data_IF_613504009731
#
_entry.id   IF_613504009731
#
_cell.length_a   1.000
_cell.length_b   1.000
_cell.length_c   1.000
_cell.angle_alpha   90.00
_cell.angle_beta   90.00
_cell.angle_gamma   90.00
#
_symmetry.space_group_name_H-M   'P 1'
#
loop_
_entity.id
_entity.type
_entity.pdbx_description
1 polymer ?
#
# COMPACT_ATOMS: atom_id res chain seq x y z
N UNK A 1 -23.29 -72.06 -44.01
CA UNK A 1 -22.15 -72.04 -44.99
C UNK A 1 -22.86 -70.28 -44.95
N UNK A 2 -21.34 -70.04 -44.09
CA UNK A 2 -20.59 -68.42 -43.88
C UNK A 2 -20.19 -68.39 -45.46
N UNK A 3 -20.10 -67.16 -46.63
CA UNK A 3 -19.75 -65.83 -46.23
C UNK A 3 -20.50 -64.83 -47.31
N UNK A 4 -20.35 -63.43 -47.35
CA UNK A 4 -19.52 -62.42 -46.75
C UNK A 4 -19.64 -61.31 -47.40
N UNK A 5 -18.95 -59.97 -46.75
CA UNK A 5 -18.39 -59.04 -47.40
C UNK A 5 -19.46 -57.38 -47.97
N UNK A 6 -19.25 -56.61 -47.12
CA UNK A 6 -18.75 -55.37 -47.65
C UNK A 6 -19.78 -54.44 -48.63
N UNK A 7 -20.05 -53.37 -48.45
CA UNK A 7 -19.83 -52.03 -49.10
C UNK A 7 -20.35 -51.01 -48.34
N UNK A 8 -18.90 -50.01 -48.17
CA UNK A 8 -19.46 -48.65 -47.76
C UNK A 8 -19.74 -48.04 -48.85
N UNK A 9 -20.80 -46.85 -48.65
CA UNK A 9 -20.88 -45.57 -49.78
C UNK A 9 -21.56 -44.36 -48.56
N UNK A 10 -20.45 -43.60 -48.36
CA UNK A 10 -20.52 -42.24 -47.40
C UNK A 10 -21.60 -41.37 -48.33
N UNK A 11 -22.69 -41.03 -47.88
CA UNK A 11 -23.64 -39.55 -47.76
C UNK A 11 -22.43 -38.35 -47.78
N UNK A 12 -21.97 -37.67 -48.28
CA UNK A 12 -22.03 -36.14 -47.99
C UNK A 12 -22.94 -34.93 -47.65
N UNK A 13 -23.06 -34.93 -46.59
CA UNK A 13 -23.81 -33.57 -46.25
C UNK A 13 -22.74 -32.50 -45.72
N UNK A 14 -22.35 -31.38 -46.07
CA UNK A 14 -21.90 -29.94 -46.14
C UNK A 14 -22.23 -29.52 -45.21
N UNK A 15 -22.27 -29.07 -43.72
CA UNK A 15 -22.53 -28.21 -42.87
C UNK A 15 -21.35 -27.20 -42.70
N UNK A 16 -21.78 -26.00 -42.95
CA UNK A 16 -20.99 -25.09 -42.60
C UNK A 16 -20.36 -24.43 -41.26
N UNK A 17 -19.38 -24.92 -41.52
CA UNK A 17 -18.23 -24.78 -40.06
C UNK A 17 -17.96 -23.52 -39.97
N UNK A 18 -19.46 -22.44 -38.85
CA UNK A 18 -19.02 -20.95 -38.34
C UNK A 18 -17.54 -21.39 -37.68
N UNK A 19 -16.95 -20.24 -38.06
CA UNK A 19 -15.82 -20.00 -36.94
C UNK A 19 -15.57 -20.10 -35.32
N UNK A 20 -14.51 -21.06 -34.81
CA UNK A 20 -15.14 -20.67 -33.29
C UNK A 20 -14.75 -19.56 -33.15
N UNK A 21 -15.53 -18.46 -32.22
CA UNK A 21 -15.39 -17.39 -31.50
C UNK A 21 -14.08 -17.64 -30.56
N UNK A 22 -13.20 -16.92 -30.91
CA UNK A 22 -11.95 -16.52 -29.88
C UNK A 22 -11.93 -16.02 -29.21
N UNK A 23 -12.35 -16.76 -27.69
CA UNK A 23 -12.79 -16.01 -26.20
C UNK A 23 -11.33 -15.22 -25.94
N UNK A 24 -11.10 -13.94 -26.85
CA UNK A 24 -9.82 -12.87 -26.40
C UNK A 24 -9.57 -12.53 -25.14
N UNK A 25 -8.65 -12.97 -24.91
CA UNK A 25 -8.04 -12.27 -23.41
C UNK A 25 -8.65 -12.32 -22.03
N UNK A 26 -9.12 -13.19 -21.05
CA UNK A 26 -8.86 -13.39 -19.73
C UNK A 26 -7.56 -12.44 -19.53
N UNK A 27 -8.18 -10.98 -19.40
CA UNK A 27 -7.16 -10.69 -18.31
C UNK A 27 -6.51 -11.13 -17.40
N UNK A 28 -5.62 -10.99 -17.46
CA UNK A 28 -4.83 -11.80 -16.30
C UNK A 28 -4.43 -10.24 -15.35
N UNK A 29 -5.65 -10.49 -14.18
CA UNK A 29 -5.61 -9.18 -12.95
C UNK A 29 -4.55 -9.57 -12.56
N UNK A 30 -3.40 -8.01 -12.60
CA UNK A 30 -1.94 -8.27 -12.02
C UNK A 30 -1.11 -8.84 -11.21
N UNK A 31 -0.04 -9.34 -11.30
CA UNK A 31 1.08 -9.77 -10.14
C UNK A 31 0.58 -9.67 -8.98
N UNK A 32 -0.50 -10.34 -8.35
CA UNK A 32 -0.36 -10.07 -6.46
C UNK A 32 0.62 -9.71 -5.88
N UNK A 33 0.76 -8.34 -5.23
CA UNK A 33 1.89 -9.00 -4.31
C UNK A 33 1.79 -10.18 -3.03
N UNK A 34 3.00 -11.14 -2.98
CA UNK A 34 3.35 -12.19 -2.15
C UNK A 34 1.60 -12.42 -1.28
N UNK A 35 1.60 -13.80 -1.05
CA UNK A 35 0.20 -13.76 -0.22
C UNK A 35 1.18 -13.90 1.09
N UNK A 36 0.09 -12.74 2.21
CA UNK A 36 0.41 -12.08 3.83
C UNK A 36 0.26 -13.00 4.60
N UNK A 37 0.76 -13.54 4.91
CA UNK A 37 0.35 -14.90 6.40
C UNK A 37 0.37 -14.41 7.99
N UNK A 38 -1.26 -14.37 8.09
CA UNK A 38 -0.95 -13.54 9.33
C UNK A 38 -0.66 -14.44 10.41
N UNK A 39 -0.28 -14.50 11.63
CA UNK A 39 0.15 -15.08 12.55
C UNK A 39 0.86 -14.82 13.97
N UNK A 40 0.65 -15.64 14.81
CA UNK A 40 1.57 -14.90 15.94
C UNK A 40 2.94 -16.05 16.20
N UNK A 41 3.56 -15.38 17.09
CA UNK A 41 5.15 -15.71 16.84
C UNK A 41 5.52 -17.37 17.50
N UNK A 42 4.58 -17.78 18.12
CA UNK A 42 4.51 -19.07 18.68
C UNK A 42 4.66 -20.27 17.38
N UNK A 43 3.45 -19.63 16.27
CA UNK A 43 3.94 -20.29 15.01
C UNK A 43 4.70 -20.22 14.34
N UNK A 44 5.52 -19.06 14.15
CA UNK A 44 6.95 -18.84 13.29
C UNK A 44 8.30 -20.00 14.29
N UNK A 45 7.86 -19.70 15.44
CA UNK A 45 9.07 -20.61 16.17
C UNK A 45 9.10 -22.18 15.91
N UNK A 46 7.25 -22.76 16.22
CA UNK A 46 6.81 -23.94 16.28
C UNK A 46 7.22 -24.29 14.45
N UNK A 47 7.56 -23.69 13.18
CA UNK A 47 7.21 -24.30 12.10
C UNK A 47 8.00 -23.45 10.97
N UNK A 48 9.24 -23.17 11.82
CA UNK A 48 10.31 -22.58 11.06
C UNK A 48 10.68 -22.31 9.15
N UNK A 49 10.62 -24.07 8.98
CA UNK A 49 10.58 -24.27 7.57
C UNK A 49 9.28 -23.59 6.89
N UNK A 50 8.14 -23.71 7.64
CA UNK A 50 7.00 -23.57 6.58
C UNK A 50 7.14 -21.38 6.54
N UNK A 51 7.41 -20.91 7.70
CA UNK A 51 7.40 -19.49 6.95
C UNK A 51 8.73 -19.05 6.56
N UNK A 52 9.66 -20.08 5.83
CA UNK A 52 11.11 -19.81 5.90
C UNK A 52 10.40 -18.95 4.95
N UNK A 53 11.41 -17.64 4.32
CA UNK A 53 11.20 -16.57 3.50
C UNK A 53 9.71 -16.47 3.03
N UNK A 54 9.25 -16.71 4.02
CA UNK A 54 7.35 -15.93 3.49
C UNK A 54 7.09 -14.95 4.13
N UNK A 55 6.07 -13.63 3.51
CA UNK A 55 5.95 -12.86 3.93
C UNK A 55 5.36 -12.62 5.40
N UNK A 56 5.12 -12.41 6.72
CA UNK A 56 4.34 -12.48 7.51
C UNK A 56 3.56 -11.20 8.20
N UNK A 57 2.58 -11.07 8.75
CA UNK A 57 2.39 -10.25 9.97
C UNK A 57 2.01 -11.03 10.92
N UNK A 58 2.41 -10.04 11.96
CA UNK A 58 2.83 -10.01 13.38
C UNK A 58 2.03 -9.17 14.58
N UNK A 59 2.16 -9.46 15.55
CA UNK A 59 1.64 -8.59 16.58
C UNK A 59 2.65 -8.88 17.70
N UNK A 60 3.02 -7.76 18.15
CA UNK A 60 4.44 -7.88 19.44
C UNK A 60 4.10 -6.47 20.07
N UNK A 61 5.38 -6.56 20.95
CA UNK A 61 5.97 -5.55 21.42
C UNK A 61 7.43 -5.43 21.28
N UNK A 62 8.22 -4.25 21.01
CA UNK A 62 9.53 -4.31 21.32
C UNK A 62 10.19 -4.45 22.27
N UNK A 63 11.36 -5.20 22.44
CA UNK A 63 12.10 -5.22 23.66
C UNK A 63 13.36 -5.37 23.22
N UNK A 64 14.62 -5.36 24.41
CA UNK A 64 15.89 -5.00 23.96
C UNK A 64 16.05 -3.79 23.65
N UNK A 65 17.39 -3.64 24.23
CA UNK A 65 18.00 -2.68 23.52
C UNK A 65 19.24 -3.06 22.45
N UNK A 66 19.25 -1.79 21.54
CA UNK A 66 20.28 -1.84 20.79
C UNK A 66 21.63 -2.84 21.28
N UNK A 67 22.31 -3.33 20.34
CA UNK A 67 22.13 -4.08 19.32
C UNK A 67 21.34 -5.49 19.06
N UNK A 68 20.67 -5.93 19.91
CA UNK A 68 19.73 -7.24 19.67
C UNK A 68 18.48 -6.86 20.40
N UNK A 69 16.98 -6.21 19.64
CA UNK A 69 15.56 -6.25 19.39
C UNK A 69 15.12 -7.34 18.72
N UNK A 70 14.78 -7.40 20.20
CA UNK A 70 13.26 -8.86 19.86
C UNK A 70 11.61 -8.25 19.67
N UNK A 71 11.25 -9.00 19.44
CA UNK A 71 9.83 -9.06 19.02
C UNK A 71 8.78 -9.84 20.11
N UNK A 72 8.09 -9.47 20.93
CA UNK A 72 7.78 -10.30 21.83
C UNK A 72 6.08 -10.28 21.45
N UNK A 73 5.04 -11.39 21.47
CA UNK A 73 3.96 -11.55 21.05
C UNK A 73 3.44 -12.97 22.32
N UNK A 74 2.87 -12.95 23.43
CA UNK A 74 2.47 -13.99 24.35
C UNK A 74 4.04 -14.19 25.29
N UNK A 75 4.28 -15.55 24.90
CA UNK A 75 5.14 -15.76 25.79
C UNK A 75 6.77 -16.30 24.96
N UNK A 76 6.28 -15.95 23.92
CA UNK A 76 7.42 -16.28 22.75
C UNK A 76 7.66 -14.74 22.11
N UNK A 77 9.29 -14.80 21.96
CA UNK A 77 9.61 -14.03 21.18
C UNK A 77 10.64 -14.17 19.85
N UNK A 78 10.99 -12.72 18.64
CA UNK A 78 12.01 -13.60 17.45
C UNK A 78 12.83 -12.24 17.54
N UNK A 79 13.79 -12.48 17.13
CA UNK A 79 14.77 -11.74 16.83
C UNK A 79 14.30 -10.86 15.79
N UNK A 80 14.99 -9.28 15.53
CA UNK A 80 14.36 -9.07 14.58
C UNK A 80 15.61 -8.02 13.42
N UNK A 81 15.59 -7.80 12.30
CA UNK A 81 16.05 -6.67 11.63
C UNK A 81 15.70 -5.89 11.30
N UNK A 82 15.84 -4.73 11.82
CA UNK A 82 14.99 -3.56 11.19
C UNK A 82 14.83 -2.83 10.30
N UNK A 83 15.87 -2.93 9.37
CA UNK A 83 16.19 -2.29 7.89
C UNK A 83 15.66 -1.09 7.94
N UNK A 84 16.20 0.24 9.21
CA UNK A 84 15.40 1.35 8.81
C UNK A 84 14.23 1.88 9.46
N UNK A 85 13.66 0.81 9.96
CA UNK A 85 12.41 0.66 10.60
C UNK A 85 12.47 0.56 11.67
N UNK A 86 11.80 2.52 12.53
CA UNK A 86 12.18 2.73 13.90
C UNK A 86 11.07 1.67 14.99
N UNK A 87 10.93 1.37 16.16
CA UNK A 87 10.51 0.40 17.07
C UNK A 87 9.80 1.58 17.67
N UNK A 88 8.95 0.78 18.04
CA UNK A 88 7.33 2.42 18.75
C UNK A 88 7.43 1.49 19.96
N UNK A 89 7.02 2.44 21.10
CA UNK A 89 6.53 1.81 22.24
C UNK A 89 5.00 1.08 22.26
N UNK A 90 4.62 0.04 23.25
CA UNK A 90 3.50 -0.90 23.23
C UNK A 90 3.42 -1.61 21.54
N UNK A 91 1.89 -1.94 21.44
CA UNK A 91 1.86 -3.16 20.95
C UNK A 91 1.81 -2.57 19.25
N UNK A 92 2.55 -3.54 18.51
CA UNK A 92 3.13 -3.03 17.10
C UNK A 92 2.34 -4.20 16.05
N UNK A 93 2.04 -3.89 14.84
CA UNK A 93 1.70 -4.88 13.81
C UNK A 93 3.21 -4.36 13.35
N UNK A 94 3.56 -5.61 12.90
CA UNK A 94 4.89 -5.44 12.15
C UNK A 94 5.00 -6.73 10.87
N UNK A 95 5.42 -6.13 9.94
CA UNK A 95 5.07 -6.29 8.63
C UNK A 95 6.84 -7.28 8.34
N UNK A 96 6.82 -8.01 7.80
CA UNK A 96 8.02 -8.58 7.63
C UNK A 96 8.66 -9.81 6.92
N UNK A 97 9.69 -10.34 6.69
CA UNK A 97 10.11 -11.77 6.25
C UNK A 97 10.67 -12.51 7.16
N UNK A 98 10.50 -14.30 7.26
CA UNK A 98 10.97 -14.71 8.31
C UNK A 98 12.07 -15.45 7.96
N UNK A 99 13.24 -14.93 8.56
CA UNK A 99 14.37 -15.79 8.15
C UNK A 99 14.71 -17.06 8.85
N UNK A 100 14.80 -18.48 9.00
CA UNK A 100 15.68 -19.14 9.75
C UNK A 100 17.09 -19.55 9.49
N UNK A 101 17.81 -18.94 9.59
CA UNK A 101 19.09 -18.19 9.44
C UNK A 101 19.99 -19.40 9.12
N UNK A 102 19.79 -21.03 9.95
CA UNK A 102 20.18 -22.83 9.11
C UNK A 102 19.69 -22.75 7.88
N UNK A 103 18.76 -22.28 7.20
CA UNK A 103 18.68 -22.79 5.89
C UNK A 103 19.16 -21.38 4.66
N UNK A 104 19.83 -20.50 5.27
CA UNK A 104 20.51 -20.06 4.92
C UNK A 104 21.99 -19.80 4.84
N UNK A 105 22.30 -19.07 3.32
CA UNK A 105 23.91 -19.32 3.25
C UNK A 105 24.37 -18.26 4.27
N UNK A 106 25.28 -17.94 4.34
CA UNK A 106 26.29 -17.63 5.35
C UNK A 106 26.56 -16.06 4.61
N UNK A 107 27.01 -16.67 3.43
CA UNK A 107 26.85 -15.31 2.67
C UNK A 107 26.26 -14.61 1.55
N UNK A 108 24.95 -14.96 2.12
CA UNK A 108 23.31 -14.47 1.57
C UNK A 108 23.23 -12.91 1.98
N UNK A 109 23.10 -12.22 0.93
CA UNK A 109 23.04 -10.70 0.94
C UNK A 109 21.95 -10.28 1.75
N UNK A 110 20.88 -10.68 1.88
CA UNK A 110 19.70 -10.46 2.50
C UNK A 110 19.82 -10.33 4.23
N UNK A 111 20.96 -10.87 4.30
CA UNK A 111 21.57 -10.63 5.95
C UNK A 111 22.52 -9.40 6.48
N UNK A 112 22.77 -8.66 5.01
CA UNK A 112 23.94 -7.84 5.04
C UNK A 112 23.55 -6.53 6.49
N UNK A 113 22.34 -6.21 6.37
CA UNK A 113 22.02 -5.57 7.61
C UNK A 113 21.74 -6.00 9.10
N UNK A 114 22.04 -7.30 9.26
CA UNK A 114 21.73 -8.44 10.63
C UNK A 114 23.47 -8.45 11.45
N UNK A 115 23.51 -6.99 12.38
CA UNK A 115 24.44 -7.25 13.12
C UNK A 115 24.83 -7.94 14.07
N UNK A 116 23.97 -8.86 14.33
CA UNK A 116 24.43 -10.03 15.04
C UNK A 116 24.31 -11.65 14.14
N UNK A 117 24.78 -11.51 13.13
CA UNK A 117 24.67 -12.56 12.33
C UNK A 117 26.05 -13.49 12.89
N UNK A 118 25.73 -14.76 13.32
CA UNK A 118 26.91 -15.72 13.39
C UNK A 118 28.03 -15.47 12.41
N UNK A 119 29.23 -16.16 12.92
CA UNK A 119 30.28 -16.61 12.01
C UNK A 119 30.06 -17.92 11.33
N UNK A 120 30.26 -17.63 10.25
CA UNK A 120 30.20 -19.12 8.89
C UNK A 120 30.64 -20.65 9.66
N UNK A 121 31.50 -20.13 10.75
CA UNK A 121 31.97 -21.47 11.29
C UNK A 121 30.88 -22.38 12.79
N UNK A 122 30.01 -21.20 13.14
CA UNK A 122 29.31 -21.14 14.69
C UNK A 122 27.59 -21.15 13.61
N UNK A 123 27.39 -21.39 12.69
CA UNK A 123 26.29 -21.34 11.76
C UNK A 123 24.91 -21.88 12.38
N UNK A 124 23.84 -21.65 12.64
CA UNK A 124 23.26 -22.39 13.31
C UNK A 124 22.51 -23.49 12.54
N UNK A 125 21.67 -24.64 13.28
CA UNK A 125 20.84 -25.64 12.33
C UNK A 125 19.63 -24.94 11.98
N UNK A 126 19.08 -25.85 11.03
CA UNK A 126 17.77 -24.89 10.78
C UNK A 126 16.69 -25.01 12.10
N UNK A 127 15.99 -23.89 12.37
CA UNK A 127 15.36 -23.73 13.28
C UNK A 127 16.15 -23.06 14.72
N UNK A 128 17.25 -23.44 14.73
CA UNK A 128 17.44 -23.11 15.75
C UNK A 128 17.66 -21.32 16.05
N UNK A 129 17.70 -20.94 14.96
CA UNK A 129 17.71 -18.82 14.84
C UNK A 129 16.70 -18.77 13.85
N UNK A 130 15.81 -18.28 14.54
CA UNK A 130 14.88 -16.92 13.84
C UNK A 130 15.13 -15.87 13.63
N UNK A 131 14.98 -15.46 12.24
CA UNK A 131 15.14 -13.72 12.17
C UNK A 131 13.76 -13.05 11.42
N UNK A 132 12.99 -12.35 12.39
CA UNK A 132 11.87 -11.37 11.33
C UNK A 132 12.82 -10.18 10.29
N UNK A 133 13.12 -10.21 9.56
CA UNK A 133 13.52 -8.98 8.73
C UNK A 133 12.17 -8.07 8.45
N UNK A 134 12.42 -6.62 9.39
CA UNK A 134 11.24 -6.07 9.11
C UNK A 134 11.23 -5.23 8.02
N UNK A 135 10.44 -4.77 7.54
CA UNK A 135 9.68 -4.04 6.42
C UNK A 135 9.12 -2.89 6.72
N UNK A 136 8.32 -3.04 7.53
CA UNK A 136 6.94 -1.83 8.26
C UNK A 136 6.57 -2.03 9.38
N UNK A 137 6.55 -1.19 10.45
CA UNK A 137 6.16 -1.20 11.37
C UNK A 137 4.75 0.08 11.57
N UNK A 138 3.72 -0.22 12.29
CA UNK A 138 2.95 0.53 13.02
C UNK A 138 2.26 0.32 13.97
N UNK A 139 1.90 1.03 14.47
CA UNK A 139 0.54 1.08 16.02
C UNK A 139 -0.20 0.01 15.46
N UNK A 140 -0.03 -1.48 16.41
CA UNK A 140 -0.70 -2.44 16.67
C UNK A 140 -2.01 -2.02 18.07
N UNK A 141 -3.20 -2.44 17.33
CA UNK A 141 -4.30 -2.21 18.47
C UNK A 141 -4.75 -3.68 18.79
N UNK A 142 -4.66 -3.93 20.31
CA UNK A 142 -5.34 -5.10 21.17
C UNK A 142 -7.04 -5.24 20.18
N UNK A 143 -7.42 -6.47 19.94
CA UNK A 143 -8.38 -6.94 19.39
C UNK A 143 -9.66 -6.76 20.63
N UNK A 144 -10.74 -6.03 20.67
CA UNK A 144 -12.03 -6.01 21.67
C UNK A 144 -12.83 -7.33 21.44
N UNK A 145 -12.76 -7.31 20.01
CA UNK A 145 -13.54 -8.78 19.91
C UNK A 145 -13.10 -9.91 19.02
N UNK A 146 -13.23 -11.29 19.16
CA UNK A 146 -13.21 -11.84 18.81
C UNK A 146 -13.44 -12.27 17.53
N UNK A 147 -12.24 -12.60 16.56
CA UNK A 147 -12.47 -12.68 14.97
C UNK A 147 -11.08 -13.38 14.56
N UNK A 148 -11.33 -14.26 13.19
CA UNK A 148 -10.17 -14.86 12.79
C UNK A 148 -8.75 -14.21 12.47
N UNK A 149 -8.53 -13.22 12.43
CA UNK A 149 -7.87 -12.25 12.06
C UNK A 149 -7.37 -12.12 13.62
N UNK A 150 -7.93 -11.64 14.94
CA UNK A 150 -7.79 -11.02 16.12
C UNK A 150 -7.10 -12.76 17.10
N UNK A 151 -7.70 -13.60 16.28
CA UNK A 151 -6.92 -15.05 16.94
C UNK A 151 -5.69 -15.36 16.32
N UNK A 152 -5.70 -14.84 15.21
CA UNK A 152 -4.52 -15.59 14.32
C UNK A 152 -3.50 -14.84 14.80
N UNK A 153 -3.01 -13.17 15.06
CA UNK A 153 -2.56 -12.09 15.80
C UNK A 153 -1.92 -11.97 17.06
N UNK A 154 -3.20 -12.42 17.97
CA UNK A 154 -3.48 -12.39 19.52
C UNK A 154 -3.62 -13.13 20.07
N UNK A 155 -3.36 -14.64 19.84
CA UNK A 155 -4.01 -15.78 20.50
C UNK A 155 -3.93 -15.85 22.24
N UNK A 156 -2.91 -15.52 22.68
CA UNK A 156 -2.54 -15.05 23.88
C UNK A 156 -3.91 -14.09 24.78
N UNK A 157 -4.83 -13.72 24.00
CA UNK A 157 -5.87 -12.78 24.36
C UNK A 157 -7.20 -13.77 24.73
N UNK A 158 -7.34 -14.54 23.58
CA UNK A 158 -8.49 -15.46 23.63
C UNK A 158 -8.83 -17.12 24.12
N UNK A 159 -7.30 -17.35 23.76
CA UNK A 159 -7.11 -19.04 24.76
C UNK A 159 -8.08 -19.37 26.30
N UNK A 160 -8.82 -20.21 26.20
CA UNK A 160 -9.65 -20.69 26.85
C UNK A 160 -10.80 -19.94 27.17
N UNK A 161 -10.86 -18.99 25.85
CA UNK A 161 -12.50 -18.23 25.95
C UNK A 161 -13.63 -19.03 24.73
N UNK A 162 -14.54 -18.86 25.23
CA UNK A 162 -15.52 -19.04 23.71
C UNK A 162 -15.63 -18.18 23.56
N UNK A 163 -15.82 -18.54 21.86
CA UNK A 163 -15.86 -17.90 20.64
C UNK A 163 -16.77 -17.52 19.69
N UNK A 164 -17.40 -17.01 18.80
CA UNK A 164 -18.02 -17.50 17.59
C UNK A 164 -16.88 -16.43 16.65
N UNK A 165 -16.58 -17.21 15.22
CA UNK A 165 -16.16 -16.89 14.43
C UNK A 165 -16.64 -17.02 12.98
N UNK A 166 -16.68 -16.59 11.93
CA UNK A 166 -16.95 -16.77 10.36
C UNK A 166 -16.05 -16.96 9.74
N UNK A 167 -15.83 -17.80 8.84
CA UNK A 167 -14.86 -18.01 7.74
C UNK A 167 -15.27 -18.87 6.37
N UNK A 168 -14.61 -18.50 5.22
CA UNK A 168 -14.50 -19.21 4.18
C UNK A 168 -13.88 -20.86 4.47
N UNK A 169 -14.72 -21.67 4.31
CA UNK A 169 -14.17 -23.13 4.62
C UNK A 169 -13.08 -23.23 3.77
N UNK A 170 -11.95 -23.96 4.33
CA UNK A 170 -10.57 -24.08 3.06
C UNK A 170 -10.49 -25.84 2.99
N UNK A 171 -11.22 -26.68 3.28
CA UNK A 171 -11.08 -27.87 3.66
C UNK A 171 -9.88 -28.58 4.97
N UNK A 172 -9.70 -29.48 4.68
CA UNK A 172 -8.14 -29.95 5.62
C UNK A 172 -6.85 -29.46 4.92
N UNK A 173 -7.03 -27.85 4.97
CA UNK A 173 -6.08 -26.59 4.56
C UNK A 173 -5.35 -27.55 3.35
N UNK A 174 -6.69 -27.62 1.93
CA UNK A 174 -6.45 -27.85 0.44
C UNK A 174 -5.61 -26.65 0.06
N UNK A 175 -5.32 -25.17 0.78
CA UNK A 175 -4.19 -24.31 0.15
C UNK A 175 -3.17 -23.75 0.61
N UNK A 176 -2.78 -24.97 1.54
CA UNK A 176 -1.52 -24.28 2.29
C UNK A 176 -1.84 -23.02 2.97
N UNK A 177 -2.83 -23.17 3.59
CA UNK A 177 -2.91 -21.18 4.66
C UNK A 177 -2.24 -21.57 5.55
N UNK A 178 -2.41 -22.24 6.41
CA UNK A 178 -1.66 -23.16 7.54
C UNK A 178 -0.46 -24.28 7.36
N UNK A 179 0.69 -24.02 8.79
CA UNK A 179 1.30 -25.68 8.57
C UNK A 179 -0.01 -27.17 8.67
N UNK A 180 0.53 -28.06 8.54
CA UNK A 180 0.57 -28.96 8.39
C UNK A 180 -0.22 -29.51 9.70
N UNK A 181 -0.95 -29.08 10.68
CA UNK A 181 -0.85 -29.42 12.25
C UNK A 181 -2.20 -28.71 12.29
N UNK A 182 -2.99 -28.53 13.74
CA UNK A 182 -2.58 -29.87 14.40
C UNK A 182 -3.06 -31.34 14.42
N UNK A 183 -3.85 -31.75 13.12
CA UNK A 183 -4.07 -32.67 12.79
C UNK A 183 -4.62 -34.18 13.65
N UNK A 184 -5.78 -33.33 15.21
CA UNK A 184 -6.35 -33.42 15.87
C UNK A 184 -7.33 -35.09 15.37
N UNK A 185 -8.02 -34.89 14.29
CA UNK A 185 -9.24 -35.30 13.62
C UNK A 185 -8.62 -35.77 12.46
N UNK A 186 -9.49 -36.52 11.86
CA UNK A 186 -9.39 -36.50 10.26
C UNK A 186 -11.10 -35.40 9.64
N UNK A 187 -11.85 -35.03 10.63
CA UNK A 187 -12.44 -33.91 10.32
C UNK A 187 -11.80 -32.54 10.37
N UNK A 188 -10.45 -32.22 11.08
CA UNK A 188 -9.71 -31.01 11.37
C UNK A 188 -9.96 -29.97 9.53
N UNK A 189 -10.53 -28.85 10.17
CA UNK A 189 -10.74 -27.98 8.82
C UNK A 189 -10.05 -26.21 8.90
N UNK A 190 -9.89 -25.78 8.11
CA UNK A 190 -9.63 -24.58 8.18
C UNK A 190 -10.32 -23.66 7.82
N UNK A 191 -10.57 -22.17 8.85
CA UNK A 191 -11.32 -21.39 8.35
C UNK A 191 -10.41 -19.92 7.93
N UNK A 192 -10.81 -19.75 6.63
CA UNK A 192 -10.04 -17.92 6.76
C UNK A 192 -11.03 -17.18 6.19
N UNK A 193 -10.64 -16.07 6.90
CA UNK A 193 -11.35 -14.67 6.84
C UNK A 193 -9.80 -13.34 6.02
N UNK A 194 -10.42 -12.92 5.02
CA UNK A 194 -8.97 -11.87 4.49
C UNK A 194 -7.79 -13.16 4.39
N UNK A 195 -6.45 -12.14 5.07
CA UNK A 195 -5.20 -12.67 4.95
C UNK A 195 -4.80 -12.95 6.31
N UNK A 196 -6.08 -13.79 7.29
CA UNK A 196 -5.76 -14.48 8.47
C UNK A 196 -6.72 -16.07 8.43
N UNK A 197 -6.23 -17.26 9.10
CA UNK A 197 -6.69 -18.74 8.68
C UNK A 197 -6.42 -18.93 10.36
N UNK A 198 -7.12 -19.84 10.68
CA UNK A 198 -7.54 -20.89 11.78
C UNK A 198 -7.42 -22.32 11.81
N UNK A 199 -7.57 -22.63 12.51
CA UNK A 199 -8.03 -24.31 12.54
C UNK A 199 -9.07 -24.57 13.12
N UNK A 200 -9.94 -25.53 12.96
CA UNK A 200 -11.30 -26.15 13.59
C UNK A 200 -11.24 -27.27 13.55
N UNK A 201 -11.19 -27.75 15.23
CA UNK A 201 -11.03 -28.88 16.21
C UNK A 201 -12.46 -29.55 16.43
N UNK A 202 -12.77 -30.80 16.57
CA UNK A 202 -13.31 -31.45 17.36
C UNK A 202 -15.14 -31.10 17.00
N UNK A 203 -15.20 -30.49 15.52
CA UNK A 203 -16.25 -30.51 14.57
C UNK A 203 -16.25 -31.08 13.21
N UNK A 204 -17.16 -31.80 12.79
CA UNK A 204 -17.03 -32.38 11.33
C UNK A 204 -18.07 -31.01 10.58
N UNK A 205 -17.60 -30.72 9.52
CA UNK A 205 -18.26 -29.83 8.82
C UNK A 205 -19.27 -30.32 8.22
N UNK A 206 -20.34 -30.23 9.00
CA UNK A 206 -21.59 -30.51 8.20
C UNK A 206 -22.85 -30.18 9.98
N UNK A 207 -24.09 -29.81 8.88
CA UNK A 207 -25.05 -28.63 9.84
C UNK A 207 -26.58 -28.72 8.67
N UNK A 208 -27.59 -27.78 8.94
CA UNK A 208 -28.43 -27.61 8.73
C UNK A 208 -28.33 -26.99 7.00
N UNK A 209 -28.68 -28.05 5.92
CA UNK A 209 -28.53 -27.51 4.97
C UNK A 209 -26.82 -27.59 4.07
N UNK A 210 -26.51 -28.39 4.77
CA UNK A 210 -24.65 -28.54 3.83
C UNK A 210 -24.23 -29.19 4.82
N UNK A 211 -23.57 -30.56 4.08
CA UNK A 211 -22.47 -31.52 4.55
C UNK A 211 -20.84 -31.32 3.47
N UNK A 212 -20.23 -31.33 3.90
CA UNK A 212 -18.68 -30.77 3.45
C UNK A 212 -17.79 -31.80 3.77
N UNK A 213 -17.16 -32.50 2.78
CA UNK A 213 -15.73 -33.15 2.44
C UNK A 213 -14.79 -32.01 2.63
N UNK A 214 -13.94 -32.50 3.52
CA UNK A 214 -12.35 -32.04 3.87
C UNK A 214 -11.88 -31.86 3.00
N UNK A 215 -11.75 -32.79 2.11
CA UNK A 215 -10.79 -33.27 1.07
C UNK A 215 -11.07 -32.83 -0.13
N UNK A 216 -12.42 -32.55 -0.40
CA UNK A 216 -12.91 -31.78 -1.70
C UNK A 216 -12.66 -30.05 -1.92
N UNK A 217 -12.10 -29.69 -3.12
CA UNK A 217 -12.19 -28.50 -3.19
C UNK A 217 -12.70 -28.07 -3.95
N UNK A 218 -14.40 -28.23 -4.08
CA UNK A 218 -15.18 -27.72 -4.65
C UNK A 218 -16.39 -27.51 -3.75
N UNK A 219 -16.17 -28.29 -2.19
CA UNK A 219 -16.75 -27.96 -0.96
C UNK A 219 -16.40 -26.33 -0.43
N UNK A 220 -15.30 -26.08 -0.96
CA UNK A 220 -14.43 -24.93 -0.57
C UNK A 220 -15.03 -23.43 -0.66
N UNK A 221 -14.94 -22.80 -0.26
CA UNK A 221 -15.40 -20.91 -0.12
C UNK A 221 -16.69 -21.12 0.09
N UNK A 222 -17.67 -21.73 0.60
CA UNK A 222 -18.50 -21.89 1.47
C UNK A 222 -18.13 -20.82 2.79
N UNK A 223 -18.66 -20.11 2.97
CA UNK A 223 -19.29 -19.52 4.71
C UNK A 223 -19.50 -20.05 5.59
N UNK A 224 -18.69 -20.29 6.75
CA UNK A 224 -19.17 -21.00 8.30
C UNK A 224 -19.07 -20.13 9.22
N UNK A 225 -20.03 -20.07 10.01
CA UNK A 225 -19.79 -19.66 11.56
C UNK A 225 -19.76 -20.94 12.50
N UNK A 226 -18.70 -20.90 13.30
CA UNK A 226 -18.01 -22.04 13.98
C UNK A 226 -18.01 -21.11 15.41
N UNK A 227 -18.65 -22.00 16.35
CA UNK A 227 -18.78 -21.53 17.87
C UNK A 227 -17.32 -22.32 18.72
N UNK A 228 -17.02 -22.19 19.64
CA UNK A 228 -16.18 -22.82 20.22
C UNK A 228 -15.36 -22.33 21.37
N UNK A 229 -14.25 -23.45 21.87
CA UNK A 229 -13.52 -22.90 22.68
C UNK A 229 -12.20 -22.31 22.02
N UNK A 230 -11.08 -21.41 21.87
CA UNK A 230 -9.60 -20.78 21.10
C UNK A 230 -8.88 -21.91 22.09
N UNK A 231 -7.89 -22.74 21.64
CA UNK A 231 -6.92 -23.43 22.20
C UNK A 231 -6.33 -23.07 21.25
N UNK A 232 -4.89 -23.02 21.95
CA UNK A 232 -3.34 -23.49 21.22
C UNK A 232 -2.91 -24.52 21.32
N UNK A 233 -2.55 -25.41 20.03
CA UNK A 233 -1.70 -26.52 20.13
C UNK A 233 -0.49 -26.29 18.78
N UNK A 234 0.76 -26.23 19.67
CA UNK A 234 2.00 -26.16 18.60
C UNK A 234 1.95 -24.87 18.19
N UNK A 235 1.84 -24.00 18.90
CA UNK A 235 1.80 -22.68 18.15
C UNK A 235 0.97 -22.23 17.52
N UNK A 236 -0.53 -22.95 16.99
CA UNK A 236 -0.87 -22.84 16.34
C UNK A 236 -2.31 -22.47 16.68
N UNK A 237 -3.10 -21.11 16.77
CA UNK A 237 -4.80 -20.71 17.17
C UNK A 237 -5.74 -22.25 16.36
N UNK A 238 -6.80 -22.83 17.08
CA UNK A 238 -7.51 -23.80 16.69
C UNK A 238 -8.66 -22.90 17.51
N UNK A 239 -9.98 -23.43 17.11
CA UNK A 239 -11.02 -23.21 17.66
C UNK A 239 -11.58 -24.65 17.57
N UNK A 240 -11.66 -25.45 19.19
CA UNK A 240 -12.16 -26.47 19.48
C UNK A 240 -13.68 -25.99 19.50
N UNK A 241 -14.51 -26.55 18.45
CA UNK A 241 -15.83 -26.53 17.92
C UNK A 241 -16.67 -27.01 18.62
N UNK A 242 -18.04 -26.36 18.84
CA UNK A 242 -19.10 -27.01 19.56
C UNK A 242 -20.43 -26.71 18.83
N UNK A 243 -20.44 -25.66 18.01
CA UNK A 243 -21.52 -25.22 17.10
C UNK A 243 -21.18 -24.98 15.85
N UNK A 244 -21.47 -25.15 14.79
CA UNK A 244 -21.39 -24.64 13.49
C UNK A 244 -22.68 -24.70 12.47
N UNK A 245 -22.93 -23.14 11.78
CA UNK A 245 -23.85 -23.12 10.73
C UNK A 245 -23.57 -22.25 9.61
N UNK A 246 -24.30 -22.75 8.78
CA UNK A 246 -23.75 -21.99 7.40
C UNK A 246 -24.12 -20.48 7.69
N UNK A 247 -23.19 -19.38 6.90
CA UNK A 247 -23.42 -18.15 7.33
C UNK A 247 -23.05 -17.56 5.69
N UNK A 248 -23.55 -16.09 5.68
CA UNK A 248 -22.65 -15.50 4.17
C UNK A 248 -21.51 -14.83 5.31
N UNK A 249 -20.67 -14.67 3.92
CA UNK A 249 -19.77 -13.35 4.12
C UNK A 249 -20.05 -11.79 5.34
N UNK A 250 -19.55 -12.20 5.86
CA UNK A 250 -19.52 -10.88 7.42
C UNK A 250 -19.53 -9.64 6.00
N UNK A 251 -20.21 -8.83 5.94
CA UNK A 251 -19.90 -7.31 5.32
C UNK A 251 -18.64 -6.96 6.50
N UNK A 252 -17.87 -6.35 5.44
CA UNK A 252 -16.47 -6.68 5.35
C UNK A 252 -16.96 -5.46 6.06
N UNK A 253 -15.96 -5.12 7.35
CA UNK A 253 -15.83 -3.86 8.31
C UNK A 253 -15.28 -3.23 7.65
N UNK A 254 -15.87 -2.42 6.91
CA UNK A 254 -15.25 -0.94 6.25
C UNK A 254 -14.63 -0.63 7.90
N UNK A 255 -13.33 -0.91 7.47
CA UNK A 255 -12.07 -0.19 7.88
C UNK A 255 -12.54 1.26 6.92
N UNK A 256 -12.53 2.29 7.33
CA UNK A 256 -12.50 3.56 6.95
C UNK A 256 -11.02 3.81 5.96
N UNK A 257 -11.40 3.04 4.92
CA UNK A 257 -10.08 3.59 3.71
C UNK A 257 -9.95 4.77 3.78
N UNK A 258 -8.19 5.26 4.88
CA UNK A 258 -8.10 6.37 5.73
C UNK A 258 -8.41 7.19 3.98
N UNK A 259 -10.02 8.62 4.37
CA UNK A 259 -9.86 8.98 3.16
C UNK A 259 -8.62 9.49 2.73
N UNK A 260 -8.53 9.24 0.88
CA UNK A 260 -7.12 9.35 0.49
C UNK A 260 -6.95 10.73 0.84
N UNK A 261 -5.50 10.74 1.38
CA UNK A 261 -5.07 12.05 1.85
C UNK A 261 -5.26 12.97 0.99
N UNK A 262 -5.73 14.37 1.28
CA UNK A 262 -6.08 15.30 0.52
C UNK A 262 -4.95 16.00 -0.56
N UNK A 263 -5.19 15.50 -1.85
CA UNK A 263 -3.89 15.95 -2.65
C UNK A 263 -3.26 17.33 -2.40
N UNK A 264 -2.33 16.90 -2.52
CA UNK A 264 -0.85 17.94 -1.79
C UNK A 264 -1.59 19.31 -2.17
N UNK A 265 -1.74 20.03 -1.78
CA UNK A 265 -1.98 21.47 -2.22
C UNK A 265 -0.74 21.79 -3.17
N UNK A 266 -1.60 22.34 -4.35
CA UNK A 266 -0.95 22.27 -5.51
C UNK A 266 0.57 23.42 -5.37
N UNK A 267 1.72 22.73 -5.95
CA UNK A 267 2.64 23.73 -6.26
C UNK A 267 2.72 25.52 -6.42
N UNK A 268 3.27 26.35 -5.48
CA UNK A 268 2.80 27.55 -5.80
C UNK A 268 4.10 28.37 -7.27
N UNK A 269 3.10 28.96 -7.97
CA UNK A 269 3.38 29.34 -9.48
C UNK A 269 4.66 30.57 -9.10
N UNK A 270 5.71 30.88 -9.38
CA UNK A 270 7.06 31.87 -9.00
C UNK A 270 7.18 32.47 -10.52
N UNK A 271 7.54 34.00 -10.19
CA UNK A 271 8.19 34.25 -11.51
C UNK A 271 9.95 33.93 -11.66
N UNK A 272 10.03 33.48 -12.77
CA UNK A 272 11.06 32.54 -13.22
C UNK A 272 12.39 34.08 -14.05
N UNK A 273 11.39 34.95 -14.66
CA UNK A 273 12.39 35.70 -15.59
C UNK A 273 11.81 37.08 -15.93
N UNK A 274 12.35 37.88 -15.65
CA UNK A 274 12.22 39.36 -15.98
C UNK A 274 12.80 40.09 -16.95
N UNK A 275 12.13 40.74 -17.54
CA UNK A 275 13.36 41.62 -18.64
C UNK A 275 12.64 43.13 -19.00
N UNK A 276 13.08 44.43 -18.16
CA UNK A 276 13.94 44.26 -17.26
C UNK A 276 14.51 43.42 -16.32
N UNK A 277 16.09 43.20 -15.88
CA UNK A 277 15.95 41.74 -14.77
C UNK A 277 16.54 43.42 -13.88
N UNK A 278 16.72 43.06 -12.34
CA UNK A 278 16.67 43.61 -11.47
C UNK A 278 17.65 43.99 -11.07
N UNK A 279 17.04 45.65 -10.74
CA UNK A 279 18.09 46.67 -10.71
C UNK A 279 18.71 47.41 -12.20
N UNK A 280 18.50 46.51 -13.52
CA UNK A 280 19.05 47.24 -14.30
C UNK A 280 18.78 48.69 -14.61
N UNK A 281 19.75 49.10 -15.50
CA UNK A 281 20.03 50.69 -15.72
C UNK A 281 20.13 50.98 -16.94
N UNK A 282 20.15 52.29 -17.46
CA UNK A 282 20.05 53.22 -19.19
C UNK A 282 18.87 51.77 -19.94
N UNK A 283 17.80 51.55 -19.03
CA UNK A 283 16.47 50.74 -19.78
C UNK A 283 15.76 51.83 -20.63
N UNK A 284 16.03 51.04 -22.36
CA UNK A 284 14.90 52.21 -23.18
C UNK A 284 14.01 52.79 -22.76
N UNK A 285 13.71 54.23 -22.96
CA UNK A 285 12.50 54.94 -22.37
C UNK A 285 11.05 53.92 -23.44
N UNK A 286 11.28 53.84 -24.13
CA UNK A 286 10.20 53.11 -25.42
C UNK A 286 10.12 51.24 -24.68
N UNK A 287 11.14 50.86 -23.90
CA UNK A 287 10.72 49.50 -23.45
C UNK A 287 9.19 48.92 -23.39
N UNK A 288 9.16 47.49 -23.62
CA UNK A 288 8.34 46.63 -23.09
C UNK A 288 8.92 46.05 -21.91
N UNK A 289 8.21 45.75 -20.72
CA UNK A 289 8.52 44.64 -19.35
C UNK A 289 7.69 43.18 -19.56
N UNK A 290 8.91 42.22 -19.55
CA UNK A 290 8.55 41.05 -19.75
C UNK A 290 8.56 40.46 -18.66
N UNK A 291 7.64 39.53 -18.04
CA UNK A 291 7.86 39.10 -16.95
C UNK A 291 6.94 37.44 -17.12
N UNK A 292 8.10 36.05 -16.40
CA UNK A 292 7.70 34.91 -16.96
C UNK A 292 7.29 34.28 -15.73
N UNK A 293 6.72 33.33 -15.81
CA UNK A 293 6.27 32.70 -14.61
C UNK A 293 6.77 30.94 -14.94
N UNK A 294 7.02 30.38 -13.35
CA UNK A 294 7.32 28.92 -13.85
C UNK A 294 5.82 27.99 -14.21
N UNK A 295 4.69 28.50 -14.22
CA UNK A 295 3.82 27.82 -14.48
C UNK A 295 2.60 28.85 -15.41
N UNK A 296 1.77 28.64 -16.23
CA UNK A 296 0.75 28.73 -16.53
C UNK A 296 -0.14 29.46 -15.52
N UNK A 297 -0.14 30.55 -15.89
CA UNK A 297 -1.16 31.48 -15.20
C UNK A 297 -2.65 31.43 -15.79
N UNK A 298 -3.59 31.57 -14.54
CA UNK A 298 -5.12 32.12 -15.35
C UNK A 298 -5.23 33.36 -15.35
N UNK A 299 -5.49 34.10 -16.79
CA UNK A 299 -5.76 35.30 -17.41
C UNK A 299 -6.45 35.60 -16.52
N UNK A 300 -7.85 35.54 -16.42
CA UNK A 300 -8.37 36.18 -15.53
C UNK A 300 -8.31 36.51 -14.24
N UNK A 301 -7.15 36.02 -13.31
CA UNK A 301 -6.67 36.11 -12.10
C UNK A 301 -5.65 37.38 -12.20
N UNK A 302 -5.35 37.97 -13.45
CA UNK A 302 -4.36 38.94 -13.66
C UNK A 302 -4.88 40.37 -13.17
N UNK A 303 -6.63 40.63 -13.67
CA UNK A 303 -6.87 42.16 -13.29
C UNK A 303 -6.55 42.69 -11.89
N UNK A 304 -6.44 44.04 -11.80
CA UNK A 304 -5.69 44.47 -10.79
C UNK A 304 -4.95 44.28 -9.96
N UNK A 305 -4.11 42.94 -10.63
CA UNK A 305 -2.63 42.75 -9.47
C UNK A 305 -1.41 42.91 -10.12
N UNK A 306 -1.10 43.75 -11.29
CA UNK A 306 -0.33 44.25 -11.99
C UNK A 306 -0.21 45.60 -11.83
N UNK A 307 0.96 45.69 -10.85
CA UNK A 307 0.35 47.64 -10.27
C UNK A 307 1.96 47.74 -10.71
N UNK A 308 2.44 49.31 -11.08
CA UNK A 308 3.65 49.85 -12.03
C UNK A 308 3.49 51.47 -10.78
N UNK A 309 4.26 51.51 -10.88
CA UNK A 309 4.57 53.38 -9.69
C UNK A 309 6.49 53.47 -10.67
N UNK A 310 6.49 55.17 -10.25
CA UNK A 310 7.91 55.38 -10.09
C UNK A 310 8.16 55.52 -8.38
N UNK A 311 9.71 55.10 -8.36
CA UNK A 311 9.74 54.77 -6.84
C UNK A 311 10.10 56.61 -6.86
N UNK A 312 9.87 57.12 -5.45
CA UNK A 312 10.17 58.47 -4.83
C UNK A 312 9.44 58.99 -5.41
N UNK A 313 8.38 58.74 -6.62
CA UNK A 313 7.50 60.32 -7.26
C UNK A 313 6.35 60.51 -6.87
N UNK A 314 5.79 61.19 -6.28
CA UNK A 314 4.18 60.93 -6.16
C UNK A 314 3.27 61.66 -7.75
N UNK A 315 4.04 61.54 -8.88
CA UNK A 315 3.50 61.49 -9.74
C UNK A 315 3.26 59.96 -10.55
N UNK A 316 2.03 59.38 -11.25
CA UNK A 316 1.73 58.13 -11.45
C UNK A 316 2.77 57.86 -12.79
N UNK A 317 2.73 56.43 -13.12
CA UNK A 317 3.60 56.23 -14.42
C UNK A 317 2.96 56.45 -15.22
N UNK A 318 2.81 56.31 -16.58
CA UNK A 318 2.10 56.32 -17.68
C UNK A 318 1.40 55.32 -18.13
N UNK A 319 -0.01 55.34 -18.29
CA UNK A 319 -0.83 54.02 -18.66
C UNK A 319 -0.33 53.28 -19.23
N UNK A 320 -0.38 51.96 -18.51
CA UNK A 320 -0.72 50.67 -19.36
C UNK A 320 -1.30 49.49 -19.68
N UNK A 321 -0.95 48.77 -20.56
CA UNK A 321 -1.62 47.82 -20.73
C UNK A 321 -0.72 46.40 -20.83
N UNK A 322 -1.33 45.37 -20.93
CA UNK A 322 -0.64 43.88 -20.76
C UNK A 322 -1.14 42.80 -21.55
N UNK A 323 -0.50 42.03 -22.31
CA UNK A 323 -0.74 40.39 -22.59
C UNK A 323 -0.32 39.61 -22.18
N UNK A 324 -1.01 38.41 -21.76
CA UNK A 324 -0.77 36.88 -21.14
C UNK A 324 -0.70 36.33 -22.74
N UNK A 325 1.05 36.02 -22.98
CA UNK A 325 1.08 34.46 -23.51
C UNK A 325 1.49 33.04 -23.05
N UNK A 326 0.19 32.05 -23.51
CA UNK A 326 0.45 31.00 -22.72
C UNK A 326 1.21 30.21 -23.01
N UNK A 327 1.95 30.14 -24.28
CA UNK A 327 2.67 29.51 -24.65
C UNK A 327 4.33 29.77 -23.95
N UNK A 328 4.55 31.03 -24.03
CA UNK A 328 5.45 31.58 -23.08
C UNK A 328 5.39 31.67 -21.87
N UNK A 329 4.19 31.74 -20.98
CA UNK A 329 3.92 31.89 -19.85
C UNK A 329 4.21 32.97 -19.35
N UNK A 330 4.14 33.81 -20.38
CA UNK A 330 4.80 35.48 -20.32
C UNK A 330 3.84 36.41 -19.83
N UNK A 331 3.92 37.21 -19.06
CA UNK A 331 3.39 38.80 -19.24
C UNK A 331 4.46 39.46 -19.52
N UNK A 332 3.45 40.19 -21.13
CA UNK A 332 4.59 41.54 -21.61
C UNK A 332 3.57 43.36 -21.41
N UNK A 333 3.90 43.83 -20.34
CA UNK A 333 3.42 45.21 -20.55
C UNK A 333 3.87 45.94 -21.46
N UNK A 334 2.78 46.73 -21.82
CA UNK A 334 3.26 48.08 -22.66
C UNK A 334 2.61 49.14 -22.19
N UNK A 335 3.14 50.72 -22.28
CA UNK A 335 3.26 51.87 -22.07
C UNK A 335 2.78 52.66 -22.87
N UNK A 336 1.70 53.11 -22.81
CA UNK A 336 0.96 54.05 -23.85
C UNK A 336 2.10 55.39 -24.12
N UNK A 337 2.53 55.95 -23.22
CA UNK A 337 3.56 57.25 -23.27
C UNK A 337 4.83 56.11 -22.78
N UNK A 338 5.71 56.71 -23.37
CA UNK A 338 7.17 56.47 -23.18
C UNK A 338 7.60 56.88 -21.48
N UNK A 339 8.53 56.13 -21.07
CA UNK A 339 8.89 56.09 -19.40
C UNK A 339 9.56 57.66 -19.48
N UNK A 340 9.34 58.27 -18.46
CA UNK A 340 9.80 59.53 -17.98
C UNK A 340 12.09 58.57 -18.01
N UNK A 341 12.79 59.80 -18.95
CA UNK A 341 14.42 59.56 -18.79
C UNK A 341 14.89 59.17 -17.52
N UNK A 342 15.49 58.85 -16.89
CA UNK A 342 16.10 59.13 -15.39
C UNK A 342 15.49 58.51 -14.37
N UNK A 343 14.02 57.79 -14.30
CA UNK A 343 13.28 57.45 -13.25
C UNK A 343 13.31 56.10 -12.97
N UNK A 344 13.54 55.82 -11.74
CA UNK A 344 13.79 54.57 -11.35
C UNK A 344 11.92 54.16 -11.41
N UNK A 345 11.48 52.73 -11.84
CA UNK A 345 10.47 52.22 -11.89
C UNK A 345 10.72 51.12 -11.27
N UNK A 346 8.86 50.75 -10.66
CA UNK A 346 8.54 49.39 -9.65
C UNK A 346 7.67 49.28 -10.66
N UNK A 347 7.90 47.45 -10.50
CA UNK A 347 6.87 46.27 -11.08
C UNK A 347 6.57 45.60 -9.93
N UNK A 348 5.26 45.60 -9.74
CA UNK A 348 4.85 44.61 -8.77
C UNK A 348 3.74 43.61 -8.91
N UNK A 349 3.78 41.89 -9.18
CA UNK A 349 2.82 40.99 -9.14
C UNK A 349 2.39 40.93 -7.63
N UNK A 350 1.07 41.59 -7.48
CA UNK A 350 0.34 41.62 -6.10
C UNK A 350 -0.05 39.97 -6.02
N UNK A 351 -0.57 39.43 -4.57
CA UNK A 351 -1.17 38.32 -4.49
C UNK A 351 -2.39 38.25 -5.16
N UNK A 352 -2.84 36.84 -4.98
CA UNK A 352 -4.32 36.93 -5.82
C UNK A 352 -4.19 36.58 -7.54
N UNK A 353 -2.80 36.63 -8.29
CA UNK A 353 -2.77 35.64 -9.17
C UNK A 353 -2.51 34.23 -8.47
N UNK A 354 -3.24 33.62 -9.63
CA UNK A 354 -3.04 31.93 -9.64
C UNK A 354 -2.79 31.35 -10.99
N UNK A 355 -2.51 30.20 -10.98
CA UNK A 355 -2.24 29.22 -11.98
C UNK A 355 -3.29 28.70 -12.52
N UNK A 356 -3.51 28.26 -13.80
CA UNK A 356 -4.58 27.36 -14.22
C UNK A 356 -5.13 26.30 -13.72
N UNK A 357 -3.93 25.67 -12.39
CA UNK A 357 -4.85 24.91 -11.42
C UNK A 357 -5.08 24.91 -10.57
N UNK A 358 -5.43 26.31 -10.14
CA UNK A 358 -5.31 27.01 -9.02
C UNK A 358 -4.63 27.68 -7.74
N UNK A 359 -3.21 26.70 -7.90
CA UNK A 359 -2.13 27.54 -7.35
C UNK A 359 -1.87 28.65 -6.80
N UNK A 360 -1.14 29.25 -6.11
CA UNK A 360 -1.04 30.83 -5.86
C UNK A 360 0.13 31.11 -6.10
N UNK A 361 0.10 32.28 -6.98
CA UNK A 361 1.53 32.53 -7.74
C UNK A 361 2.38 33.41 -6.10
N UNK A 362 3.51 33.20 -5.94
CA UNK A 362 3.99 34.36 -5.03
C UNK A 362 4.13 35.68 -5.59
N UNK A 363 3.90 36.83 -4.96
CA UNK A 363 3.93 37.54 -5.33
C UNK A 363 5.30 38.71 -5.31
N UNK A 364 5.45 39.49 -6.34
CA UNK A 364 7.16 39.74 -7.04
C UNK A 364 7.14 40.73 -7.25
N UNK A 365 8.46 41.42 -6.97
CA UNK A 365 8.54 42.96 -7.70
C UNK A 365 10.17 43.11 -8.50
N UNK A 366 10.23 44.15 -8.82
CA UNK A 366 11.08 44.35 -10.15
C UNK A 366 11.70 46.02 -10.05
N UNK A 367 12.51 46.11 -9.51
CA UNK A 367 12.93 47.31 -9.61
C UNK A 367 14.55 47.58 -11.11
N UNK A 368 13.89 49.20 -11.84
CA UNK A 368 14.51 49.04 -12.87
C UNK A 368 14.97 51.15 -13.16
N UNK A 369 16.27 50.96 -13.68
CA UNK A 369 16.42 52.47 -13.92
C UNK A 369 16.11 52.76 -15.86
N UNK A 370 15.08 53.86 -15.99
CA UNK A 370 15.55 54.23 -17.31
C UNK A 370 16.41 55.10 -17.65
N UNK A 371 16.86 54.99 -18.84
CA UNK A 371 18.45 56.22 -19.50
C UNK A 371 17.61 57.32 -20.31
N UNK A 372 18.78 58.08 -19.97
CA UNK A 372 18.39 59.33 -20.84
C UNK A 372 18.04 59.70 -21.88
#
# INVERSE_FOLDING_TARGET
>A
MRPGRSLIVAALLAAAAAPPASFAGARQSGGGAPPRRLTAIAALRQYPAYFHLQNVLVHGEFAGDEPAIVLRGGDHEVTVILNDARTRSGLVEVRGQLFDLGRMDPADPRLGAYQHKPRAEDWPRPGEELVLNVTSVSEGQYAATPSIRALALQPWRFVGQKVTVAGEFRGRNLFGDLPSAPGRSRYDFVLRSADAAIWVTDLRPRGRGFDLSVDARVDTGRWLEVTGTVSEDRGLVAVAGTALAATTAPEAETHEEEPPAPPPPPEPGEVVFSSPTEGETDVPVAGTVRVQFSRGVDPASLPDRIRVTYVGSAEPPPPFTYTYDAAARAVEIRFANPLQSFRTIRVEMLEGIRTFDGAPVQPWNLTFSVGG
#
